data_IF_573890650036
#
_entry.id   IF_573890650036
#
_cell.length_a   1.000
_cell.length_b   1.000
_cell.length_c   1.000
_cell.angle_alpha   90.00
_cell.angle_beta   90.00
_cell.angle_gamma   90.00
#
_symmetry.space_group_name_H-M   'P 1'
#
loop_
_entity.id
_entity.type
_entity.pdbx_description
1 polymer ?
#
# COMPACT_ATOMS: atom_id res chain seq x y z
N UNK A 1 31.05 16.10 -9.14
CA UNK A 1 30.12 15.08 -9.54
C UNK A 1 28.96 14.58 -9.21
N UNK A 2 27.90 15.22 -8.79
CA UNK A 2 26.97 14.68 -7.75
C UNK A 2 26.63 13.12 -8.37
N UNK A 3 26.74 11.97 -7.40
CA UNK A 3 26.69 10.65 -7.53
C UNK A 3 25.10 10.21 -7.45
N UNK A 4 24.54 9.79 -8.61
CA UNK A 4 23.02 9.84 -8.94
C UNK A 4 23.04 8.21 -8.33
N UNK A 5 22.68 7.94 -7.51
CA UNK A 5 22.35 6.75 -6.52
C UNK A 5 21.00 6.90 -6.78
N UNK A 6 20.28 5.36 -7.43
CA UNK A 6 19.59 5.19 -7.52
C UNK A 6 17.77 6.30 -7.94
N UNK A 7 18.16 6.70 -9.09
CA UNK A 7 17.44 7.63 -9.61
C UNK A 7 16.98 9.10 -9.12
N UNK A 8 17.66 9.19 -8.24
CA UNK A 8 17.53 10.60 -7.18
C UNK A 8 16.22 10.91 -5.88
N UNK A 9 15.28 9.60 -6.31
CA UNK A 9 14.28 9.70 -5.83
C UNK A 9 13.97 8.34 -4.23
N UNK A 10 14.20 7.33 -4.73
CA UNK A 10 14.18 6.10 -3.89
C UNK A 10 15.25 4.70 -4.66
N UNK A 11 15.42 3.84 -4.40
CA UNK A 11 16.39 2.33 -4.68
C UNK A 11 15.03 1.94 -5.88
N UNK A 12 13.81 2.00 -5.32
CA UNK A 12 13.06 1.43 -6.61
C UNK A 12 13.17 2.43 -8.11
N UNK A 13 13.07 3.53 -7.84
CA UNK A 13 13.52 4.33 -9.26
C UNK A 13 15.10 3.91 -9.81
N UNK A 14 14.68 3.37 -11.06
CA UNK A 14 16.10 3.20 -11.95
C UNK A 14 16.35 4.34 -13.08
N UNK A 15 15.22 4.57 -13.23
CA UNK A 15 14.96 6.10 -14.40
C UNK A 15 13.94 6.60 -13.51
N UNK A 16 13.96 8.20 -13.74
CA UNK A 16 12.63 8.91 -12.91
C UNK A 16 11.37 8.63 -14.51
N UNK A 17 10.38 8.71 -14.62
CA UNK A 17 9.62 8.18 -15.24
C UNK A 17 9.35 9.88 -15.71
N UNK A 18 8.86 9.68 -17.03
CA UNK A 18 8.18 10.78 -17.96
C UNK A 18 6.74 11.19 -17.26
N UNK A 19 6.78 12.52 -17.05
CA UNK A 19 5.55 13.08 -16.21
C UNK A 19 4.35 13.15 -17.05
N UNK A 20 3.15 13.07 -16.43
CA UNK A 20 2.11 12.99 -17.23
C UNK A 20 1.52 14.44 -17.21
N UNK A 21 0.69 14.73 -18.33
CA UNK A 21 0.46 16.38 -18.32
C UNK A 21 0.24 16.92 -17.32
N UNK A 22 0.55 17.98 -16.81
CA UNK A 22 0.16 18.90 -15.94
C UNK A 22 -1.66 19.58 -16.32
N UNK A 23 -2.39 20.22 -15.19
CA UNK A 23 -3.10 20.10 -15.29
C UNK A 23 -3.18 21.88 -16.69
N UNK A 24 -4.11 21.30 -17.63
CA UNK A 24 -4.83 22.29 -18.55
C UNK A 24 -5.04 23.98 -18.43
N UNK A 25 -6.31 23.94 -17.61
CA UNK A 25 -6.66 24.72 -17.12
C UNK A 25 -7.83 24.51 -15.79
N UNK A 26 -8.82 25.31 -15.94
CA UNK A 26 -10.31 24.82 -14.81
C UNK A 26 -10.64 23.84 -15.33
N UNK A 27 -11.34 23.03 -14.65
CA UNK A 27 -12.16 21.95 -14.78
C UNK A 27 -13.27 21.57 -13.57
N UNK A 28 -14.43 21.16 -14.76
CA UNK A 28 -15.56 20.69 -13.68
C UNK A 28 -15.26 18.75 -13.90
N UNK A 29 -15.19 18.30 -12.78
CA UNK A 29 -15.52 16.87 -12.44
C UNK A 29 -16.70 16.34 -11.33
N UNK A 30 -16.53 15.18 -11.17
CA UNK A 30 -17.76 14.23 -10.31
C UNK A 30 -16.93 14.58 -9.06
N UNK A 31 -15.90 13.88 -9.00
CA UNK A 31 -14.35 13.65 -7.95
C UNK A 31 -13.13 14.46 -7.96
N UNK A 32 -12.38 15.13 -7.67
CA UNK A 32 -11.31 15.59 -7.53
C UNK A 32 -10.74 14.95 -6.31
N UNK A 33 -9.35 13.87 -6.78
CA UNK A 33 -8.33 13.62 -5.72
C UNK A 33 -7.08 14.11 -5.57
N UNK A 34 -6.37 14.86 -4.29
CA UNK A 34 -5.04 14.98 -4.51
C UNK A 34 -4.33 13.87 -3.85
N UNK A 35 -3.56 13.81 -4.75
CA UNK A 35 -2.21 12.82 -4.61
C UNK A 35 -2.01 11.71 -4.84
N UNK A 36 -1.05 11.52 -6.16
CA UNK A 36 -1.33 10.21 -7.11
C UNK A 36 -0.31 8.81 -6.08
N UNK A 37 -0.54 8.80 -4.44
CA UNK A 37 -0.14 7.73 -4.21
C UNK A 37 -0.87 6.23 -3.95
N UNK A 38 -0.38 5.46 -3.02
CA UNK A 38 -1.48 4.22 -3.28
C UNK A 38 -2.99 4.84 -2.86
N UNK A 39 -3.48 5.61 -1.80
CA UNK A 39 -4.73 5.96 -1.10
C UNK A 39 -5.29 6.74 -2.71
N UNK A 40 -4.75 7.30 -3.13
CA UNK A 40 -5.56 8.29 -3.96
C UNK A 40 -6.06 7.44 -5.50
N UNK A 41 -4.66 6.62 -5.76
CA UNK A 41 -5.15 5.60 -6.74
C UNK A 41 -5.86 4.31 -6.91
N UNK A 42 -5.73 3.87 -5.96
CA UNK A 42 -6.97 2.98 -5.30
C UNK A 42 -8.17 3.74 -4.82
N UNK A 43 -8.45 4.87 -4.68
CA UNK A 43 -9.79 5.32 -4.55
C UNK A 43 -10.20 5.52 -6.12
N UNK A 44 -9.54 6.12 -6.49
CA UNK A 44 -9.96 6.11 -8.35
C UNK A 44 -10.14 4.84 -8.61
N UNK A 45 -9.32 3.64 -8.34
CA UNK A 45 -9.81 2.60 -9.12
C UNK A 45 -10.98 2.11 -8.64
N UNK A 46 -10.97 1.63 -7.38
CA UNK A 46 -12.60 1.38 -6.89
C UNK A 46 -13.70 2.26 -7.38
N UNK A 47 -13.99 3.84 -7.11
CA UNK A 47 -14.16 4.97 -7.75
C UNK A 47 -15.19 3.94 -9.14
N UNK A 48 -13.88 3.88 -10.14
CA UNK A 48 -14.05 3.73 -11.25
C UNK A 48 -14.81 2.28 -11.47
N UNK A 49 -14.70 1.61 -10.59
CA UNK A 49 -14.94 -0.38 -10.86
C UNK A 49 -16.44 -0.50 -10.38
N UNK A 50 -16.57 0.96 -9.22
CA UNK A 50 -18.61 0.68 -9.00
C UNK A 50 -19.18 1.76 -10.02
N UNK A 51 -18.67 2.90 -10.29
CA UNK A 51 -19.13 3.63 -11.58
C UNK A 51 -18.56 3.99 -12.47
N UNK A 52 -18.51 3.35 -13.93
CA UNK A 52 -17.57 3.93 -15.01
C UNK A 52 -18.26 5.11 -15.66
N UNK A 53 -18.77 5.94 -15.47
CA UNK A 53 -19.61 7.10 -15.89
C UNK A 53 -18.71 8.32 -15.03
N UNK A 54 -18.29 8.14 -14.03
CA UNK A 54 -17.68 8.80 -13.23
C UNK A 54 -16.64 9.84 -14.01
N UNK A 55 -16.91 11.41 -14.06
CA UNK A 55 -15.27 11.74 -14.65
C UNK A 55 -14.39 12.05 -12.91
N UNK A 56 -13.56 11.78 -13.04
CA UNK A 56 -12.70 11.54 -12.05
C UNK A 56 -11.67 12.13 -12.51
N UNK A 57 -10.51 13.19 -11.41
CA UNK A 57 -9.80 13.79 -11.84
C UNK A 57 -8.36 13.74 -10.29
N UNK A 58 -6.84 13.44 -10.93
CA UNK A 58 -6.28 13.15 -9.47
C UNK A 58 -5.22 14.32 -10.24
N UNK A 59 -4.60 14.95 -8.78
CA UNK A 59 -4.24 16.12 -9.00
C UNK A 59 -2.39 15.60 -8.28
N UNK A 60 -1.71 15.60 -8.95
CA UNK A 60 -0.34 15.38 -8.13
C UNK A 60 0.63 16.01 -8.18
N UNK A 61 1.61 17.06 -7.19
CA UNK A 61 2.56 17.42 -6.90
C UNK A 61 3.83 17.40 -7.74
N UNK A 62 4.14 16.42 -7.93
CA UNK A 62 5.44 15.50 -8.45
C UNK A 62 4.91 14.80 -9.72
N UNK A 63 5.04 13.25 -9.27
CA UNK A 63 4.83 12.04 -10.08
C UNK A 63 3.96 10.97 -9.36
N UNK A 64 3.02 10.15 -10.19
CA UNK A 64 2.51 8.78 -9.14
C UNK A 64 3.41 8.33 -8.60
N UNK A 65 3.10 7.99 -7.63
CA UNK A 65 4.19 7.04 -6.22
C UNK A 65 5.22 8.12 -6.12
N UNK A 66 5.74 9.25 -6.51
CA UNK A 66 6.91 10.03 -6.13
C UNK A 66 7.01 9.99 -4.10
N UNK A 67 6.02 9.72 -3.27
CA UNK A 67 5.70 9.98 -1.96
C UNK A 67 6.11 8.58 -1.20
N UNK A 68 5.59 8.60 -0.18
CA UNK A 68 5.50 7.26 0.35
C UNK A 68 5.51 5.63 -0.18
N UNK A 69 4.54 5.71 -1.03
CA UNK A 69 4.45 5.09 -2.05
C UNK A 69 5.34 4.33 -2.82
N UNK A 70 5.95 5.01 -3.37
CA UNK A 70 7.47 4.50 -4.39
C UNK A 70 8.76 4.62 -3.67
N UNK A 71 8.33 4.52 -2.06
CA UNK A 71 10.01 4.70 -1.18
C UNK A 71 9.24 3.72 -0.22
N UNK A 72 8.34 2.82 0.17
CA UNK A 72 8.69 2.13 1.27
C UNK A 72 9.58 0.67 0.81
N UNK A 73 9.78 -0.07 2.07
CA UNK A 73 11.06 -1.40 2.28
C UNK A 73 9.79 -2.44 1.08
N UNK A 74 8.60 -2.25 -0.02
CA UNK A 74 8.27 -3.20 -0.49
C UNK A 74 7.56 -4.29 0.26
N UNK A 75 7.21 -3.92 1.35
CA UNK A 75 6.04 -4.64 2.26
C UNK A 75 4.88 -4.88 1.83
N UNK A 76 4.14 -5.51 1.15
CA UNK A 76 2.82 -5.55 1.49
C UNK A 76 1.97 -6.56 2.48
N UNK A 77 1.59 -6.35 3.55
CA UNK A 77 1.46 -6.99 4.99
C UNK A 77 0.14 -6.60 5.27
N UNK A 78 -0.59 -7.94 5.92
CA UNK A 78 -1.46 -7.52 6.48
C UNK A 78 -1.16 -6.95 8.52
N UNK A 79 -0.29 -6.78 8.34
CA UNK A 79 -0.09 -6.39 9.83
C UNK A 79 -0.64 -5.19 10.41
N UNK A 80 -1.39 -5.10 11.23
CA UNK A 80 -2.61 -3.99 12.64
C UNK A 80 -1.40 -3.48 12.32
N UNK A 81 -1.81 -1.97 12.15
CA UNK A 81 -0.38 -0.89 12.61
C UNK A 81 -1.23 -0.28 14.20
N UNK A 82 -0.21 -0.19 15.28
CA UNK A 82 -0.91 0.41 16.54
C UNK A 82 -0.91 -0.65 17.43
N UNK A 83 -1.86 -0.05 18.60
CA UNK A 83 -1.97 -0.76 19.75
C UNK A 83 -3.55 -1.21 19.62
N UNK A 84 -3.32 -2.36 19.26
CA UNK A 84 -5.30 -2.74 19.26
C UNK A 84 -5.63 -3.06 20.54
N UNK A 85 -5.39 -3.14 21.80
CA UNK A 85 -6.35 -2.75 22.95
C UNK A 85 -6.70 -1.09 23.15
N UNK A 86 -5.90 -0.48 22.28
CA UNK A 86 -6.17 0.60 22.14
C UNK A 86 -7.81 1.37 21.01
N UNK A 87 -7.46 0.35 20.16
CA UNK A 87 -8.30 0.51 19.05
C UNK A 87 -9.79 0.21 19.80
N UNK A 88 -9.53 -1.09 20.15
CA UNK A 88 -10.99 -1.70 21.27
C UNK A 88 -11.27 -1.16 22.40
N UNK A 89 -10.57 -0.18 22.95
CA UNK A 89 -11.39 0.58 24.09
C UNK A 89 -12.43 1.14 23.31
N UNK A 90 -11.98 2.10 21.99
CA UNK A 90 -12.84 3.44 21.09
C UNK A 90 -14.06 2.53 20.24
N UNK A 91 -13.89 0.95 19.77
CA UNK A 91 -14.55 1.10 19.07
C UNK A 91 -15.28 -1.40 19.07
N UNK A 92 -14.83 -1.59 20.06
CA UNK A 92 -14.74 -2.72 21.03
C UNK A 92 -14.18 -3.71 20.34
N UNK A 93 -14.29 -4.78 20.73
CA UNK A 93 -12.96 -6.08 20.06
C UNK A 93 -13.28 -6.67 18.80
N UNK A 94 -14.95 -6.98 18.72
CA UNK A 94 -14.87 -7.30 17.45
C UNK A 94 -14.58 -6.49 16.06
N UNK A 95 -14.60 -4.94 16.35
CA UNK A 95 -14.51 -4.24 14.90
C UNK A 95 -12.83 -4.45 14.38
N UNK A 96 -11.98 -4.60 16.01
CA UNK A 96 -10.61 -4.53 15.68
C UNK A 96 -10.69 -5.92 15.01
N UNK A 97 -11.20 -7.21 15.21
CA UNK A 97 -10.75 -8.64 14.91
C UNK A 97 -11.56 -8.33 13.07
N UNK A 98 -12.52 -7.85 12.64
CA UNK A 98 -12.82 -7.70 11.52
C UNK A 98 -11.80 -7.08 10.72
N UNK A 99 -11.09 -5.87 11.79
CA UNK A 99 -10.36 -4.97 10.85
C UNK A 99 -9.25 -5.74 10.84
N UNK A 100 -8.55 -6.61 11.59
CA UNK A 100 -7.31 -7.41 11.12
C UNK A 100 -7.56 -8.37 9.63
N UNK A 101 -9.04 -9.18 10.03
CA UNK A 101 -9.82 -9.72 8.75
C UNK A 101 -9.39 -9.32 7.48
N UNK A 102 -9.90 -7.35 7.38
CA UNK A 102 -9.98 -6.89 6.12
C UNK A 102 -8.12 -6.35 5.88
N UNK A 103 -7.80 -6.53 7.00
CA UNK A 103 -5.80 -5.87 6.49
C UNK A 103 -5.62 -7.28 5.77
N UNK A 104 -5.78 -8.34 6.55
CA UNK A 104 -5.55 -9.68 6.06
C UNK A 104 -5.75 -10.06 4.14
N UNK A 105 -6.87 -10.03 4.03
CA UNK A 105 -7.91 -10.00 2.43
C UNK A 105 -7.51 -8.98 2.15
N UNK A 106 -6.52 -7.80 2.70
CA UNK A 106 -5.88 -6.57 1.35
C UNK A 106 -5.03 -7.24 0.74
N UNK A 107 -4.17 -7.69 1.58
CA UNK A 107 -2.91 -8.32 0.75
C UNK A 107 -3.11 -9.39 -0.53
N UNK A 108 -4.30 -10.35 0.00
CA UNK A 108 -4.73 -11.17 -1.44
C UNK A 108 -5.38 -9.74 -2.69
N UNK A 109 -6.44 -9.55 -2.38
CA UNK A 109 -7.04 -8.56 -3.32
C UNK A 109 -6.12 -7.62 -3.97
N UNK A 110 -4.77 -6.80 -3.39
CA UNK A 110 -3.65 -6.00 -4.22
C UNK A 110 -3.39 -7.38 -5.21
N UNK A 111 -2.94 -8.76 -4.73
CA UNK A 111 -2.51 -9.12 -5.77
C UNK A 111 -3.34 -9.96 -7.21
N UNK A 112 -4.81 -9.83 -6.42
CA UNK A 112 -5.34 -10.14 -7.66
C UNK A 112 -5.86 -8.99 -8.41
N UNK A 113 -5.49 -7.81 -8.11
CA UNK A 113 -5.69 -6.46 -8.84
C UNK A 113 -4.58 -6.60 -9.51
N UNK A 114 -3.46 -6.84 -9.08
CA UNK A 114 -2.00 -6.72 -10.13
C UNK A 114 -1.94 -7.68 -10.73
N UNK A 115 -2.53 -9.10 -10.32
CA UNK A 115 -2.88 -10.02 -11.71
C UNK A 115 -3.63 -9.71 -13.31
N UNK A 116 -5.34 -9.28 -12.24
CA UNK A 116 -6.14 -8.83 -13.23
C UNK A 116 -5.91 -7.62 -14.33
N UNK A 117 -4.90 -6.76 -13.90
CA UNK A 117 -5.09 -5.25 -14.70
C UNK A 117 -3.70 -5.83 -15.00
N UNK A 118 -3.01 -6.61 -14.74
CA UNK A 118 -1.52 -6.67 -15.66
C UNK A 118 -0.68 -5.73 -14.99
N UNK A 119 -0.54 -5.32 -14.08
CA UNK A 119 0.34 -4.46 -13.28
C UNK A 119 1.68 -5.61 -12.87
N UNK A 120 2.82 -5.22 -13.65
CA UNK A 120 4.17 -5.97 -13.59
C UNK A 120 4.46 -5.29 -11.94
N UNK A 121 4.79 -5.84 -10.67
CA UNK A 121 4.90 -5.13 -9.65
C UNK A 121 6.13 -6.37 -9.00
N UNK A 122 6.99 -7.02 -9.42
CA UNK A 122 7.67 -8.19 -8.65
C UNK A 122 6.64 -8.81 -7.54
N UNK A 123 5.18 -9.07 -7.38
CA UNK A 123 4.81 -9.23 -6.40
C UNK A 123 4.86 -10.85 -6.08
N UNK A 124 5.32 -11.47 -5.01
CA UNK A 124 5.81 -12.84 -4.67
C UNK A 124 4.84 -12.89 -3.04
N UNK A 125 3.87 -13.71 -2.74
CA UNK A 125 3.24 -13.89 -2.36
C UNK A 125 4.24 -14.91 -1.10
N UNK A 126 5.21 -15.02 0.21
CA UNK A 126 5.64 -15.56 0.93
C UNK A 126 5.14 -15.79 2.11
N UNK A 127 4.66 -14.99 2.36
CA UNK A 127 4.36 -14.64 4.35
C UNK A 127 5.60 -13.71 5.13
N UNK A 128 5.29 -14.04 6.20
CA UNK A 128 6.43 -13.32 7.32
C UNK A 128 7.00 -14.69 8.16
N UNK A 129 8.62 -14.33 8.35
CA UNK A 129 9.17 -15.59 9.26
C UNK A 129 9.80 -15.14 10.03
N UNK A 130 9.18 -15.20 11.47
CA UNK A 130 9.99 -14.10 12.25
C UNK A 130 10.69 -15.37 13.20
N UNK A 131 12.35 -15.01 13.25
CA UNK A 131 12.88 -16.24 14.22
C UNK A 131 13.59 -15.47 15.39
N UNK A 132 13.16 -16.66 16.05
CA UNK A 132 13.35 -16.79 17.81
C UNK A 132 15.37 -17.25 17.99
N UNK A 133 16.53 -16.42 18.50
CA UNK A 133 17.83 -17.15 18.35
C UNK A 133 18.62 -17.69 19.81
N UNK A 134 17.45 -17.09 20.77
CA UNK A 134 17.36 -17.15 22.08
C UNK A 134 16.54 -17.40 22.89
N UNK A 135 16.43 -17.99 23.88
CA UNK A 135 15.49 -18.21 24.94
C UNK A 135 14.14 -17.18 25.12
N UNK A 136 14.91 -15.87 25.42
CA UNK A 136 14.28 -14.69 25.29
C UNK A 136 13.06 -14.20 24.58
N UNK A 137 13.83 -14.41 23.25
CA UNK A 137 12.97 -14.12 21.98
C UNK A 137 12.50 -15.03 21.81
N UNK A 138 12.34 -16.65 22.16
CA UNK A 138 11.39 -17.55 21.92
C UNK A 138 10.22 -16.74 22.63
N UNK A 139 10.75 -16.74 24.27
CA UNK A 139 9.06 -16.80 24.89
C UNK A 139 8.48 -15.38 24.64
N UNK A 140 9.36 -14.02 23.86
CA UNK A 140 8.38 -13.41 23.15
C UNK A 140 7.75 -14.02 22.16
N UNK A 141 8.18 -14.40 21.11
CA UNK A 141 7.82 -14.76 20.00
C UNK A 141 6.41 -15.69 20.41
N UNK A 142 6.27 -16.53 21.21
CA UNK A 142 5.51 -17.23 21.37
C UNK A 142 4.19 -16.59 22.30
N UNK A 143 4.51 -15.74 22.87
CA UNK A 143 3.07 -14.93 23.45
C UNK A 143 2.62 -13.58 22.64
N UNK A 144 3.68 -13.59 21.35
CA UNK A 144 3.28 -12.63 20.06
C UNK A 144 2.04 -13.53 19.53
N UNK A 145 2.59 -15.25 19.23
CA UNK A 145 1.68 -15.74 18.12
C UNK A 145 0.35 -16.18 18.98
N UNK A 146 -0.07 -16.13 20.16
CA UNK A 146 -0.83 -16.15 21.53
C UNK A 146 -1.73 -14.83 21.15
N UNK A 147 -0.95 -13.65 21.54
CA UNK A 147 -1.74 -12.41 21.09
C UNK A 147 -1.96 -12.00 19.82
N UNK A 148 -1.50 -12.67 18.70
CA UNK A 148 -2.04 -12.08 17.66
C UNK A 148 -3.13 -13.64 17.15
N UNK A 149 -3.27 -14.72 17.73
CA UNK A 149 -4.66 -14.78 17.56
C UNK A 149 -5.72 -14.66 18.20
N UNK A 150 -5.30 -14.17 19.86
CA UNK A 150 -6.70 -14.18 20.24
C UNK A 150 -7.25 -12.27 19.51
N UNK A 151 -6.35 -11.64 18.56
CA UNK A 151 -7.27 -10.76 17.73
C UNK A 151 -7.45 -11.25 16.59
N UNK A 152 -8.09 -12.68 16.50
CA UNK A 152 -8.36 -13.28 15.17
C UNK A 152 -7.44 -13.27 13.73
N UNK A 153 -5.90 -13.17 13.75
CA UNK A 153 -5.38 -13.63 13.23
C UNK A 153 -4.75 -15.30 13.15
N UNK A 154 -5.49 -15.91 13.09
CA UNK A 154 -5.84 -17.53 13.39
C UNK A 154 -4.71 -17.99 12.15
N UNK A 155 -4.19 -17.83 11.01
CA UNK A 155 -3.22 -18.37 10.34
C UNK A 155 -2.14 -17.96 10.70
N UNK A 156 -1.43 -17.62 11.90
CA UNK A 156 -0.46 -17.47 12.54
C UNK A 156 -0.14 -18.13 13.13
N UNK A 157 1.10 -19.52 12.77
CA UNK A 157 1.55 -20.20 13.55
C UNK A 157 2.80 -20.42 14.35
N UNK A 158 3.38 -20.61 15.35
CA UNK A 158 4.35 -21.15 15.58
C UNK A 158 5.01 -22.38 14.99
N UNK A 159 6.16 -22.25 14.29
CA UNK A 159 7.21 -23.16 13.93
C UNK A 159 8.23 -23.68 14.82
N UNK A 160 8.52 -24.97 14.94
CA UNK A 160 9.34 -25.83 15.50
C UNK A 160 10.32 -25.22 14.90
N UNK A 161 12.04 -25.63 15.11
CA UNK A 161 13.30 -25.49 14.44
C UNK A 161 13.46 -26.43 13.24
N UNK A 162 12.68 -27.60 13.35
CA UNK A 162 13.13 -28.04 11.80
C UNK A 162 11.89 -27.96 10.54
N UNK A 163 10.69 -27.46 11.31
CA UNK A 163 9.64 -26.82 10.25
C UNK A 163 10.38 -25.58 9.85
N UNK A 164 10.63 -25.17 10.65
CA UNK A 164 11.40 -23.39 10.03
C UNK A 164 12.70 -23.67 9.15
N UNK A 165 13.74 -24.53 9.90
CA UNK A 165 14.53 -24.93 8.97
C UNK A 165 14.53 -25.47 7.30
N UNK A 166 13.48 -25.68 7.16
CA UNK A 166 12.64 -26.12 5.80
C UNK A 166 12.81 -24.88 5.22
N UNK A 167 12.51 -23.93 5.57
CA UNK A 167 11.94 -22.10 5.03
C UNK A 167 13.29 -21.22 4.82
N UNK A 168 14.27 -21.63 6.11
CA UNK A 168 15.28 -20.46 5.74
C UNK A 168 16.10 -21.00 7.16
N UNK A 169 17.36 -21.11 6.54
CA UNK A 169 19.06 -21.20 6.84
C UNK A 169 19.37 -20.15 7.94
N UNK A 170 19.28 -20.31 9.57
CA UNK A 170 19.49 -18.91 10.48
C UNK A 170 19.90 -19.83 11.58
N UNK A 171 21.70 -19.19 11.98
CA UNK A 171 22.12 -20.01 12.63
C UNK A 171 21.57 -19.50 14.28
N UNK A 172 21.34 -20.83 15.29
CA UNK A 172 20.88 -20.74 16.84
C UNK A 172 19.72 -20.36 16.87
N UNK A 173 18.73 -20.86 15.34
CA UNK A 173 17.44 -20.98 15.35
C UNK A 173 17.02 -21.65 16.52
N UNK A 174 15.95 -21.31 17.39
CA UNK A 174 15.32 -22.39 17.99
C UNK A 174 13.65 -22.45 17.80
N UNK A 175 13.23 -21.66 16.90
CA UNK A 175 11.77 -21.73 16.39
C UNK A 175 11.52 -20.30 15.28
N UNK A 176 10.51 -20.43 14.76
CA UNK A 176 9.76 -19.41 14.47
C UNK A 176 8.54 -19.09 14.32
N UNK A 177 7.57 -18.06 14.35
CA UNK A 177 6.36 -17.86 13.49
C UNK A 177 6.44 -17.56 12.21
N UNK A 178 5.37 -17.68 11.19
CA UNK A 178 4.71 -17.78 10.48
C UNK A 178 3.42 -17.08 9.87
N UNK A 179 3.33 -16.25 9.04
CA UNK A 179 1.53 -15.33 8.87
C UNK A 179 1.89 -15.90 7.13
N UNK A 180 1.26 -16.13 6.81
CA UNK A 180 0.98 -15.85 4.82
C UNK A 180 0.90 -14.83 4.00
N UNK A 181 0.28 -14.30 5.29
CA UNK A 181 -0.54 -12.41 4.61
C UNK A 181 0.82 -11.32 4.42
N UNK A 182 1.75 -11.92 4.15
CA UNK A 182 2.46 -10.74 3.17
C UNK A 182 3.02 -11.40 2.26
N UNK A 183 2.93 -10.57 1.26
CA UNK A 183 3.97 -10.37 0.26
C UNK A 183 5.59 -8.87 -0.28
N UNK A 184 5.98 -9.47 -0.62
CA UNK A 184 7.03 -8.64 -1.63
C UNK A 184 6.44 -7.80 -2.62
N UNK A 185 6.89 -6.74 -3.13
CA UNK A 185 6.39 -5.89 -4.40
C UNK A 185 7.61 -4.87 -4.21
N UNK A 186 7.70 -4.91 -5.89
CA UNK A 186 8.00 -3.36 -6.16
C UNK A 186 7.42 -2.43 -5.96
N UNK A 187 7.52 -1.31 -4.94
CA UNK A 187 6.36 -0.34 -4.85
C UNK A 187 5.87 0.57 -5.41
N UNK A 188 7.88 1.40 -6.94
CA UNK A 188 7.33 1.67 -7.53
C UNK A 188 6.60 1.63 -8.83
N UNK A 189 7.28 0.31 -9.15
CA UNK A 189 5.96 -0.16 -10.27
C UNK A 189 4.66 -0.71 -9.79
N UNK A 190 4.18 -0.75 -8.83
CA UNK A 190 3.30 -0.95 -8.35
C UNK A 190 2.10 0.29 -7.98
N UNK A 191 2.67 1.54 -7.78
CA UNK A 191 1.90 2.61 -8.01
C UNK A 191 1.64 3.49 -9.43
N UNK A 192 2.95 3.13 -9.88
CA UNK A 192 2.94 3.33 -11.52
C UNK A 192 1.58 2.20 -12.07
N UNK A 193 1.91 1.26 -12.26
CA UNK A 193 0.74 0.40 -12.78
C UNK A 193 -0.79 0.49 -12.40
N UNK A 194 -0.61 0.55 -11.16
CA UNK A 194 -2.09 1.47 -10.46
C UNK A 194 -2.44 2.84 -11.37
N UNK A 195 -1.47 3.78 -11.40
CA UNK A 195 -1.81 4.75 -12.17
C UNK A 195 -2.30 4.46 -14.01
N UNK A 196 -1.30 4.12 -14.31
CA UNK A 196 -1.73 3.30 -15.85
C UNK A 196 -3.04 2.50 -16.05
N UNK A 197 -3.14 2.08 -15.56
CA UNK A 197 -4.82 1.34 -14.96
C UNK A 197 -5.90 2.25 -14.80
N UNK A 198 -5.44 3.42 -13.67
CA UNK A 198 -6.78 4.33 -13.70
C UNK A 198 -6.71 4.99 -14.41
N UNK A 199 -5.33 5.20 -15.41
CA UNK A 199 -6.00 5.99 -16.85
C UNK A 199 -6.63 4.90 -17.76
N UNK A 200 -6.60 3.92 -17.64
CA UNK A 200 -7.39 2.93 -18.98
C UNK A 200 -9.14 2.71 -18.65
N UNK A 201 -9.23 3.13 -17.21
CA UNK A 201 -10.79 3.51 -16.71
C UNK A 201 -11.18 4.35 -16.78
N UNK A 202 -10.45 5.52 -17.52
CA UNK A 202 -10.52 6.90 -17.90
C UNK A 202 -10.80 8.12 -16.77
N UNK A 203 -9.73 8.19 -15.65
CA UNK A 203 -9.15 9.21 -14.69
C UNK A 203 -8.09 9.88 -15.20
N UNK A 204 -8.44 10.99 -14.99
CA UNK A 204 -7.68 12.01 -15.89
C UNK A 204 -6.39 12.50 -14.49
N UNK A 205 -5.04 12.12 -14.94
CA UNK A 205 -3.88 12.16 -13.73
C UNK A 205 -3.11 13.29 -14.61
N UNK A 206 -3.09 14.53 -13.70
CA UNK A 206 -2.54 15.56 -13.74
C UNK A 206 -1.10 15.63 -12.51
N UNK A 207 0.00 15.42 -12.90
CA UNK A 207 1.01 15.46 -12.66
C UNK A 207 1.81 16.81 -12.67
N UNK A 208 3.01 17.05 -11.95
CA UNK A 208 3.68 18.66 -11.34
C UNK A 208 2.45 19.59 -11.57
N UNK A 209 1.34 19.22 -11.25
CA UNK A 209 0.00 20.10 -10.87
C UNK A 209 0.01 20.40 -9.15
N UNK A 210 0.85 21.00 -8.46
CA UNK A 210 0.48 21.22 -7.10
C UNK A 210 -0.86 21.63 -7.00
N UNK A 211 -1.50 21.41 -5.29
CA UNK A 211 -2.77 22.14 -5.22
C UNK A 211 -2.51 22.64 -3.93
N UNK A 212 -2.97 23.90 -3.94
CA UNK A 212 -2.15 25.10 -3.09
C UNK A 212 -3.42 25.64 -2.08
N UNK A 213 -4.74 25.40 -2.91
CA UNK A 213 -5.96 25.66 -1.63
C UNK A 213 -7.11 24.60 -2.10
N UNK A 214 -7.71 23.74 -0.82
CA UNK A 214 -8.55 23.11 -0.92
C UNK A 214 -10.08 24.10 -0.23
N UNK A 215 -10.86 23.90 -0.73
CA UNK A 215 -12.13 24.31 -0.26
C UNK A 215 -13.40 23.72 -0.33
N UNK A 216 -15.02 23.58 0.78
CA UNK A 216 -15.75 23.27 -0.20
C UNK A 216 -16.07 22.95 -1.87
N UNK A 217 -15.93 21.80 -2.59
CA UNK A 217 -15.98 21.97 -3.68
C UNK A 217 -15.03 22.16 -4.66
N UNK A 218 -14.25 22.43 -4.09
CA UNK A 218 -12.95 23.26 -5.01
C UNK A 218 -11.19 22.78 -4.61
N UNK A 219 -10.00 22.46 -5.43
CA UNK A 219 -8.96 22.35 -5.45
C UNK A 219 -8.60 23.40 -6.29
N UNK A 220 -7.66 24.61 -5.67
CA UNK A 220 -7.03 25.71 -6.47
C UNK A 220 -5.71 25.22 -6.79
N UNK A 221 -4.89 25.53 -8.05
CA UNK A 221 -3.16 25.22 -8.35
C UNK A 221 -3.03 26.39 -8.92
N UNK A 222 -2.03 26.81 -9.26
CA UNK A 222 -1.44 28.06 -9.95
C UNK A 222 -1.60 27.57 -11.40
N UNK A 223 -2.32 26.48 -12.06
CA UNK A 223 -2.38 26.17 -13.76
C UNK A 223 -3.74 26.21 -14.02
N UNK A 224 -5.12 26.44 -12.73
CA UNK A 224 -6.23 26.48 -12.68
C UNK A 224 -7.14 25.67 -11.25
N UNK A 225 -8.38 25.88 -11.33
CA UNK A 225 -9.24 25.49 -10.39
C UNK A 225 -9.93 23.69 -10.60
N UNK A 226 -9.91 23.14 -10.03
CA UNK A 226 -11.01 21.94 -10.22
C UNK A 226 -11.93 22.09 -9.19
N UNK A 227 -13.59 21.95 -10.06
CA UNK A 227 -14.30 22.05 -9.05
C UNK A 227 -14.80 20.34 -9.38
N UNK A 228 -15.47 20.23 -8.06
CA UNK A 228 -16.06 18.71 -7.74
C UNK A 228 -16.60 19.03 -6.54
N UNK A 229 -18.04 17.98 -6.90
CA UNK A 229 -18.85 18.50 -5.50
C UNK A 229 -17.87 16.90 -4.45
N UNK A 230 -17.46 16.60 -5.02
CA UNK A 230 -16.47 15.74 -4.05
C UNK A 230 -14.92 15.27 -4.23
#
# INVERSE_FOLDING_TARGET
>A
MSSTINGRVSHWFGELPVPRPCLPGDRDVDVCIVGAGYTGLWTAYYLKRADPSLSVTVLEARFAGFGASGRNGGWLSGLAPGHRGLLARRHGRPAVIDWQHALNDTVDEVIAVGEREGIDADIVKGGTLDVARNRAQLARLRKQVDEDRSWGDDDVVLLSKDEAAQRVAVADMLAASYTPHCARIQPAKLARGLADTVERLGVSIHEQTVVTDITAGRAVTARGTVRAPF
#
